data_IF_793288048952
#
_entry.id   IF_793288048952
#
_cell.length_a   1.000
_cell.length_b   1.000
_cell.length_c   1.000
_cell.angle_alpha   90.00
_cell.angle_beta   90.00
_cell.angle_gamma   90.00
#
_symmetry.space_group_name_H-M   'P 1'
#
loop_
_entity.id
_entity.type
_entity.pdbx_description
1 polymer ?
#
# COMPACT_ATOMS: atom_id res chain seq x y z
N UNK A 1 42.55 61.64 3.09
CA UNK A 1 43.29 62.62 2.00
C UNK A 1 43.71 62.07 0.91
N UNK A 2 43.65 62.09 -0.17
CA UNK A 2 43.56 61.53 -1.53
C UNK A 2 44.00 60.41 -2.06
N UNK A 3 44.10 59.94 -3.43
CA UNK A 3 43.60 60.22 -4.36
C UNK A 3 43.28 58.78 -5.40
N UNK A 4 43.13 59.42 -6.70
CA UNK A 4 43.27 57.76 -7.99
C UNK A 4 42.36 56.90 -7.88
N UNK A 5 41.42 57.15 -8.60
CA UNK A 5 40.93 57.48 -10.50
C UNK A 5 41.69 56.07 -11.42
N UNK A 6 40.61 55.76 -12.19
CA UNK A 6 40.36 55.24 -13.20
C UNK A 6 41.19 53.92 -14.35
N UNK A 7 40.57 53.34 -14.71
CA UNK A 7 40.44 52.50 -16.13
C UNK A 7 39.17 51.80 -16.39
N UNK A 8 38.00 51.82 -16.66
CA UNK A 8 36.91 52.15 -18.49
C UNK A 8 38.06 51.14 -19.20
N UNK A 9 36.96 50.69 -19.82
CA UNK A 9 36.66 50.03 -21.08
C UNK A 9 35.25 48.94 -20.94
N UNK A 10 34.22 49.42 -21.31
CA UNK A 10 33.20 49.49 -22.79
C UNK A 10 32.81 47.83 -22.82
N UNK A 11 31.65 48.11 -22.86
CA UNK A 11 29.92 47.22 -23.24
C UNK A 11 30.28 46.87 -24.64
N UNK A 12 30.41 45.30 -25.13
CA UNK A 12 29.67 44.72 -26.76
C UNK A 12 29.04 44.11 -26.39
N UNK A 13 27.70 43.95 -26.76
CA UNK A 13 26.40 42.82 -26.52
C UNK A 13 26.91 42.28 -27.74
N UNK A 14 27.06 40.64 -27.60
CA UNK A 14 26.52 39.79 -28.63
C UNK A 14 25.51 39.15 -27.97
N UNK A 15 24.56 38.63 -29.28
CA UNK A 15 23.44 37.79 -29.49
C UNK A 15 24.23 35.99 -29.24
N UNK A 16 23.55 35.20 -28.60
CA UNK A 16 23.63 33.91 -29.29
C UNK A 16 22.07 33.13 -28.47
N UNK A 17 21.66 32.71 -29.63
CA UNK A 17 20.77 32.11 -28.95
C UNK A 17 20.89 30.77 -28.88
N UNK A 18 20.27 30.49 -27.41
CA UNK A 18 20.10 29.24 -26.66
C UNK A 18 18.85 28.04 -26.73
N UNK A 19 19.24 27.67 -27.89
CA UNK A 19 18.00 26.34 -28.14
C UNK A 19 16.95 25.42 -27.24
N UNK A 20 15.66 26.56 -26.72
CA UNK A 20 14.69 25.68 -26.01
C UNK A 20 14.72 24.36 -26.16
N UNK A 21 14.81 23.14 -26.25
CA UNK A 21 14.66 21.66 -26.49
C UNK A 21 13.43 21.47 -25.68
N UNK A 22 12.16 21.97 -26.31
CA UNK A 22 10.91 21.07 -25.73
C UNK A 22 10.39 19.95 -25.90
N UNK A 23 10.71 19.01 -24.08
CA UNK A 23 10.88 17.75 -24.39
C UNK A 23 9.31 17.62 -24.70
N UNK A 24 9.25 17.28 -26.02
CA UNK A 24 7.51 16.70 -25.85
C UNK A 24 7.18 15.53 -25.56
N UNK A 25 6.96 15.35 -24.67
CA UNK A 25 5.42 14.03 -23.64
C UNK A 25 5.12 14.08 -24.68
N UNK A 26 5.68 12.23 -25.19
CA UNK A 26 5.06 12.11 -26.38
C UNK A 26 4.13 10.94 -25.62
N UNK A 27 2.26 11.55 -25.49
CA UNK A 27 1.31 11.38 -24.92
C UNK A 27 1.36 9.65 -25.50
N UNK A 28 1.67 8.37 -24.81
CA UNK A 28 1.58 7.23 -24.97
C UNK A 28 0.05 6.69 -25.34
N UNK A 29 -0.24 6.64 -26.25
CA UNK A 29 -1.44 6.26 -26.35
C UNK A 29 -1.94 4.68 -26.25
N UNK A 30 -1.59 4.11 -25.23
CA UNK A 30 -1.35 2.79 -24.88
C UNK A 30 -3.14 2.44 -23.86
N UNK A 31 -3.92 1.35 -24.62
CA UNK A 31 -4.88 0.98 -24.10
C UNK A 31 -4.86 0.63 -22.95
N UNK A 32 -5.93 0.63 -21.93
CA UNK A 32 -6.01 0.96 -20.68
C UNK A 32 -5.53 -0.81 -20.56
N UNK A 33 -4.32 -1.08 -19.72
CA UNK A 33 -3.78 -2.43 -18.87
C UNK A 33 -5.10 -3.46 -18.30
N UNK A 34 -5.30 -4.29 -18.72
CA UNK A 34 -6.42 -5.39 -18.19
C UNK A 34 -5.79 -5.41 -16.51
N UNK A 35 -6.17 -5.40 -15.52
CA UNK A 35 -5.92 -6.14 -14.25
C UNK A 35 -5.01 -6.95 -14.51
N UNK A 36 -3.81 -7.10 -14.23
CA UNK A 36 -2.76 -7.93 -14.55
C UNK A 36 -3.53 -8.81 -13.32
N UNK A 37 -3.47 -10.18 -13.92
CA UNK A 37 -4.06 -11.06 -12.62
C UNK A 37 -2.98 -11.89 -11.78
N UNK A 38 -2.03 -11.11 -12.04
CA UNK A 38 -0.58 -11.33 -11.35
C UNK A 38 0.10 -12.23 -12.15
N UNK A 39 -0.27 -13.07 -13.32
CA UNK A 39 0.57 -13.43 -13.98
C UNK A 39 1.98 -13.27 -14.34
N UNK A 40 2.43 -11.57 -14.50
CA UNK A 40 3.31 -10.96 -14.90
C UNK A 40 4.56 -11.22 -13.58
N UNK A 41 3.97 -11.78 -12.07
CA UNK A 41 5.06 -11.61 -11.32
C UNK A 41 5.70 -12.90 -11.11
N UNK A 42 7.07 -12.87 -10.80
CA UNK A 42 7.84 -14.16 -10.89
C UNK A 42 7.31 -15.02 -10.16
N UNK A 43 7.56 -16.45 -10.02
CA UNK A 43 7.50 -17.59 -9.10
C UNK A 43 8.75 -17.29 -8.27
N UNK A 44 7.91 -17.20 -6.93
CA UNK A 44 9.01 -17.04 -5.48
C UNK A 44 8.91 -18.26 -4.64
N UNK A 45 10.06 -18.37 -4.20
CA UNK A 45 10.08 -19.31 -3.13
C UNK A 45 9.33 -19.55 -1.93
N UNK A 46 8.59 -20.90 -1.75
CA UNK A 46 7.66 -21.08 -0.78
C UNK A 46 6.06 -20.88 -0.98
N UNK A 47 6.05 -20.02 -2.36
CA UNK A 47 4.63 -19.15 -2.72
C UNK A 47 3.60 -20.96 -3.04
N UNK A 48 4.13 -22.00 -3.10
CA UNK A 48 2.97 -22.88 -2.96
C UNK A 48 2.27 -23.40 -1.30
N UNK A 49 2.74 -22.55 -0.66
CA UNK A 49 2.39 -23.21 0.68
C UNK A 49 1.95 -21.50 1.19
N UNK A 50 1.77 -20.64 0.55
CA UNK A 50 1.37 -19.32 0.82
C UNK A 50 -0.13 -19.31 1.03
N UNK A 51 -1.06 -19.66 0.43
CA UNK A 51 -2.42 -19.98 0.91
C UNK A 51 -2.84 -21.77 1.34
N UNK A 52 -2.68 -21.77 2.49
CA UNK A 52 -2.81 -23.04 3.61
C UNK A 52 -4.69 -23.60 3.11
N UNK A 53 -4.91 -24.55 3.44
CA UNK A 53 -6.01 -25.07 3.05
C UNK A 53 -7.27 -24.42 4.40
N UNK A 54 -6.69 -23.61 5.34
CA UNK A 54 -7.87 -23.37 6.61
C UNK A 54 -7.80 -21.94 5.79
N UNK A 55 -7.17 -21.21 5.13
CA UNK A 55 -7.71 -19.50 4.32
C UNK A 55 -8.69 -19.87 3.12
N UNK A 56 -8.72 -21.52 2.44
CA UNK A 56 -9.50 -21.60 1.63
C UNK A 56 -10.82 -21.72 1.85
N UNK A 57 -10.53 -22.73 3.22
CA UNK A 57 -11.83 -23.35 4.13
C UNK A 57 -12.45 -22.08 4.78
N UNK A 58 -12.01 -20.90 4.97
CA UNK A 58 -12.22 -20.08 5.83
C UNK A 58 -13.87 -19.50 5.49
N UNK A 59 -14.70 -19.47 6.62
CA UNK A 59 -15.80 -19.02 6.24
C UNK A 59 -15.62 -17.10 7.13
N UNK A 60 -15.85 -16.29 6.37
CA UNK A 60 -16.08 -14.96 7.29
C UNK A 60 -17.98 -14.69 8.33
N UNK A 61 -17.24 -14.25 9.40
CA UNK A 61 -18.40 -14.17 10.46
C UNK A 61 -19.02 -12.72 9.13
N UNK A 62 -20.29 -12.59 9.61
CA UNK A 62 -21.12 -11.19 8.76
C UNK A 62 -20.94 -9.72 9.40
N UNK A 63 -19.88 -10.12 10.40
CA UNK A 63 -19.39 -8.75 10.56
C UNK A 63 -17.56 -8.76 10.51
N UNK A 64 -16.63 -9.41 9.52
CA UNK A 64 -15.80 -9.80 9.08
C UNK A 64 -15.75 -9.28 7.52
N UNK A 65 -17.13 -9.12 7.05
CA UNK A 65 -17.38 -9.28 5.55
C UNK A 65 -17.90 -7.42 5.98
N UNK A 66 -18.89 -7.36 7.22
CA UNK A 66 -19.79 -5.77 6.94
C UNK A 66 -19.44 -5.37 8.36
N UNK A 67 -18.28 -4.89 8.54
CA UNK A 67 -17.82 -4.49 10.20
C UNK A 67 -18.70 -3.18 10.15
N UNK A 68 -19.58 -2.70 11.32
CA UNK A 68 -20.76 -2.43 11.73
C UNK A 68 -19.59 -0.85 12.30
N UNK A 69 -20.22 0.18 12.22
CA UNK A 69 -19.75 1.45 12.74
C UNK A 69 -20.90 2.72 13.15
N UNK A 70 -21.61 1.75 13.90
CA UNK A 70 -22.65 2.64 14.56
C UNK A 70 -23.97 2.69 13.67
N UNK A 71 -25.23 3.59 14.33
CA UNK A 71 -26.71 4.04 13.68
C UNK A 71 -26.64 3.18 12.66
N UNK A 72 -26.82 1.91 12.56
CA UNK A 72 -27.27 1.01 11.06
C UNK A 72 -26.00 0.86 9.67
N UNK A 73 -25.18 1.64 10.08
CA UNK A 73 -24.07 1.88 9.08
C UNK A 73 -22.95 0.60 9.31
N UNK A 74 -22.47 0.73 8.18
CA UNK A 74 -21.47 -0.45 7.99
C UNK A 74 -19.90 0.27 7.23
N UNK A 75 -19.31 -0.66 7.22
CA UNK A 75 -18.30 -0.56 5.96
C UNK A 75 -18.00 -1.77 5.83
N UNK A 76 -17.86 -2.13 4.46
CA UNK A 76 -17.63 -3.35 3.83
C UNK A 76 -15.93 -3.39 3.90
N UNK A 77 -15.47 -4.96 4.32
CA UNK A 77 -14.07 -5.25 4.30
C UNK A 77 -13.67 -6.11 3.33
N UNK A 78 -15.03 -7.17 2.71
CA UNK A 78 -14.72 -8.23 2.29
C UNK A 78 -15.46 -7.51 0.72
N UNK A 79 -15.14 -7.56 -0.53
CA UNK A 79 -16.06 -7.58 -2.08
C UNK A 79 -15.74 -8.56 -2.19
N UNK A 80 -15.11 -9.23 -3.08
CA UNK A 80 -15.19 -10.48 -4.26
C UNK A 80 -16.22 -10.13 -5.13
N UNK A 81 -16.96 -11.27 -4.87
CA UNK A 81 -18.29 -11.28 -5.88
C UNK A 81 -19.51 -11.21 -5.08
N UNK A 82 -19.01 -10.62 -3.99
CA UNK A 82 -20.05 -11.05 -2.99
C UNK A 82 -21.41 -10.31 -3.46
N UNK A 83 -22.83 -9.94 -3.50
CA UNK A 83 -23.89 -9.58 -3.82
C UNK A 83 -23.36 -7.78 -3.66
N UNK A 84 -23.70 -7.01 -4.13
CA UNK A 84 -23.88 -5.46 -3.63
C UNK A 84 -25.33 -5.07 -3.11
N UNK A 85 -25.44 -4.43 -2.00
CA UNK A 85 -26.52 -4.12 -1.59
C UNK A 85 -27.45 -3.25 -2.36
N UNK A 86 -28.55 -2.55 -2.01
CA UNK A 86 -29.09 -1.74 -3.02
C UNK A 86 -29.15 -0.27 -2.78
N UNK A 87 -27.88 -0.04 -1.54
CA UNK A 87 -27.42 1.30 -2.00
C UNK A 87 -26.29 1.15 -2.35
N UNK A 88 -25.43 0.48 -2.55
CA UNK A 88 -23.93 0.74 -3.31
C UNK A 88 -24.45 0.13 -4.68
N UNK A 89 -25.39 -0.53 -5.16
CA UNK A 89 -25.92 -0.21 -6.50
C UNK A 89 -25.86 1.15 -7.36
N UNK A 90 -27.25 1.67 -6.61
CA UNK A 90 -27.49 3.21 -6.83
C UNK A 90 -26.73 4.36 -6.58
N UNK A 91 -24.98 3.70 -6.25
CA UNK A 91 -24.25 4.72 -5.82
C UNK A 91 -22.99 4.68 -7.16
N UNK A 92 -23.11 3.18 -7.66
CA UNK A 92 -22.41 2.52 -8.40
C UNK A 92 -22.86 3.25 -9.73
N UNK A 93 -24.52 3.10 -9.83
CA UNK A 93 -25.41 3.44 -11.38
C UNK A 93 -24.98 5.34 -11.02
N UNK A 94 -24.98 6.32 -10.49
CA UNK A 94 -24.32 7.32 -10.16
C UNK A 94 -22.85 7.45 -11.26
N UNK A 95 -21.63 6.70 -9.99
CA UNK A 95 -20.65 6.87 -11.20
C UNK A 95 -20.34 6.63 -12.65
N UNK A 96 -21.26 5.08 -12.78
CA UNK A 96 -21.17 5.12 -14.15
C UNK A 96 -22.35 6.06 -15.19
N UNK A 97 -22.68 6.84 -14.81
CA UNK A 97 -23.77 7.90 -15.01
C UNK A 97 -22.69 8.81 -15.37
N UNK A 98 -21.92 9.43 -14.36
CA UNK A 98 -21.17 10.29 -15.02
C UNK A 98 -19.68 10.02 -15.85
N UNK A 99 -19.43 8.85 -15.62
CA UNK A 99 -18.57 8.29 -16.77
C UNK A 99 -18.95 7.88 -17.94
N UNK A 100 -20.09 8.51 -18.53
CA UNK A 100 -20.95 7.90 -19.69
C UNK A 100 -20.40 8.67 -20.78
N UNK A 101 -19.63 9.57 -20.54
CA UNK A 101 -19.14 10.24 -21.89
C UNK A 101 -17.44 10.42 -21.72
N UNK A 102 -17.33 9.03 -21.11
CA UNK A 102 -15.50 8.94 -20.67
C UNK A 102 -15.29 7.33 -20.06
N UNK A 103 -16.41 6.50 -21.34
CA UNK A 103 -16.41 4.65 -20.66
C UNK A 103 -14.81 3.98 -20.51
N UNK A 104 -14.10 4.57 -21.04
CA UNK A 104 -12.84 4.11 -21.10
C UNK A 104 -12.03 3.95 -19.72
N UNK A 105 -12.70 4.66 -18.72
CA UNK A 105 -12.49 4.74 -17.36
C UNK A 105 -13.16 3.25 -16.64
N UNK A 106 -14.37 2.71 -17.18
CA UNK A 106 -14.79 1.31 -17.05
C UNK A 106 -14.38 0.42 -17.14
N UNK A 107 -14.11 0.51 -19.29
CA UNK A 107 -14.03 -1.13 -20.02
C UNK A 107 -12.97 -1.14 -19.96
N UNK A 108 -12.25 -2.52 -19.82
CA UNK A 108 -10.85 -3.08 -19.64
C UNK A 108 -10.14 -2.43 -19.13
N UNK A 109 -10.84 -2.23 -17.63
CA UNK A 109 -9.50 -1.60 -16.35
C UNK A 109 -10.53 -2.77 -15.07
N UNK A 110 -10.07 -2.05 -14.02
CA UNK A 110 -10.10 -2.65 -12.98
C UNK A 110 -11.49 -2.17 -12.14
N UNK A 111 -12.30 -1.45 -13.08
CA UNK A 111 -13.43 -0.89 -12.51
C UNK A 111 -14.34 -1.47 -13.36
N UNK A 112 -14.30 -2.24 -14.47
CA UNK A 112 -15.39 -3.26 -14.95
C UNK A 112 -16.38 -4.06 -14.13
N UNK A 113 -15.55 -4.39 -13.24
CA UNK A 113 -16.16 -4.88 -11.80
C UNK A 113 -16.60 -3.59 -10.41
N UNK A 114 -17.97 -3.96 -10.66
CA UNK A 114 -18.84 -2.57 -9.70
C UNK A 114 -18.28 -2.63 -8.62
N UNK A 115 -17.98 -3.85 -7.52
CA UNK A 115 -17.25 -4.25 -6.50
C UNK A 115 -16.06 -3.10 -6.15
N UNK A 116 -15.29 -3.25 -7.24
CA UNK A 116 -13.65 -2.35 -6.93
C UNK A 116 -14.34 -0.79 -7.24
N UNK A 117 -15.42 -0.42 -8.05
CA UNK A 117 -15.73 0.93 -7.79
C UNK A 117 -16.38 1.23 -6.37
N UNK A 118 -17.42 0.27 -5.43
CA UNK A 118 -17.46 0.28 -3.89
C UNK A 118 -16.30 0.70 -3.11
N UNK A 119 -15.08 -0.10 -3.74
CA UNK A 119 -13.97 0.62 -2.93
C UNK A 119 -13.60 1.43 -3.00
N UNK A 120 -13.68 2.24 -4.19
CA UNK A 120 -13.65 3.39 -4.53
C UNK A 120 -14.81 4.60 -3.79
N UNK A 121 -15.48 4.10 -3.84
CA UNK A 121 -16.40 5.23 -2.99
C UNK A 121 -16.25 5.40 -1.57
N UNK A 122 -16.47 3.97 -1.33
CA UNK A 122 -16.18 3.70 0.35
C UNK A 122 -14.77 4.90 0.45
N UNK A 123 -13.95 4.51 0.03
CA UNK A 123 -12.57 5.39 0.13
C UNK A 123 -13.04 6.72 0.13
N UNK A 124 -14.10 7.01 -0.65
CA UNK A 124 -13.90 8.82 -1.05
C UNK A 124 -15.51 9.14 -0.30
N UNK A 125 -15.69 8.42 0.95
CA UNK A 125 -16.94 8.66 1.96
C UNK A 125 -18.15 8.65 0.77
N UNK A 126 -18.52 7.74 0.20
CA UNK A 126 -19.43 7.76 -1.49
C UNK A 126 -19.86 9.07 -2.16
N UNK A 127 -18.80 10.25 -2.03
CA UNK A 127 -18.97 11.17 -2.89
C UNK A 127 -18.21 10.74 -4.52
N UNK A 128 -19.61 10.50 -5.00
CA UNK A 128 -19.21 9.72 -6.43
C UNK A 128 -18.28 11.18 -7.79
N UNK A 129 -18.16 12.28 -7.51
CA UNK A 129 -17.08 12.85 -8.16
C UNK A 129 -15.66 12.64 -7.84
N UNK A 130 -15.14 12.92 -6.44
CA UNK A 130 -13.88 12.55 -6.06
C UNK A 130 -13.79 11.02 -6.08
N UNK A 131 -14.68 9.94 -6.46
CA UNK A 131 -14.63 8.62 -6.30
C UNK A 131 -13.95 8.49 -8.04
N UNK A 132 -14.51 9.23 -8.92
CA UNK A 132 -14.34 9.51 -10.48
C UNK A 132 -12.82 10.10 -10.67
N UNK A 133 -12.92 10.98 -9.89
CA UNK A 133 -11.56 11.81 -10.02
C UNK A 133 -10.14 10.84 -9.44
N UNK A 134 -10.60 10.29 -7.99
CA UNK A 134 -9.68 9.03 -7.75
C UNK A 134 -9.64 8.02 -9.05
N UNK A 135 -10.45 7.51 -9.28
CA UNK A 135 -10.68 6.48 -10.71
C UNK A 135 -9.28 6.57 -11.52
N UNK A 136 -10.11 7.64 -12.00
CA UNK A 136 -9.34 8.24 -13.33
C UNK A 136 -7.62 8.28 -13.04
N UNK A 137 -7.24 9.09 -11.94
CA UNK A 137 -6.41 9.11 -11.24
C UNK A 137 -5.22 8.07 -10.73
N UNK A 138 -6.26 7.39 -9.71
CA UNK A 138 -5.61 5.25 -9.85
C UNK A 138 -5.26 4.18 -11.09
N UNK A 139 -6.14 5.01 -12.54
CA UNK A 139 -5.92 3.83 -13.85
C UNK A 139 -4.04 4.90 -14.47
N UNK A 140 -4.08 6.04 -14.42
CA UNK A 140 -2.90 6.62 -14.78
C UNK A 140 -1.91 5.93 -13.85
N UNK A 141 -1.28 6.18 -12.51
CA UNK A 141 -0.92 6.07 -11.58
C UNK A 141 -0.31 3.95 -11.85
N UNK A 142 -1.46 3.12 -12.23
CA UNK A 142 -1.24 1.72 -12.21
C UNK A 142 -0.37 1.39 -13.59
N UNK A 143 -1.02 2.47 -14.61
CA UNK A 143 -0.21 2.39 -16.00
C UNK A 143 1.66 2.41 -16.08
N UNK A 144 1.70 3.71 -15.13
CA UNK A 144 2.92 4.22 -14.53
C UNK A 144 3.91 3.48 -13.79
N UNK A 145 3.23 2.64 -12.90
CA UNK A 145 4.15 2.03 -11.72
C UNK A 145 3.83 0.52 -11.84
N UNK A 146 2.74 -0.03 -12.63
CA UNK A 146 2.61 -1.49 -12.65
C UNK A 146 2.34 -2.08 -14.34
N UNK A 147 3.08 -3.49 -14.28
CA UNK A 147 3.82 -4.36 -13.19
C UNK A 147 5.71 -3.63 -13.26
N UNK A 148 5.60 -4.22 -11.82
CA UNK A 148 6.77 -3.69 -11.09
C UNK A 148 7.94 -4.63 -12.00
N UNK A 149 9.11 -4.05 -12.55
CA UNK A 149 9.98 -4.78 -13.58
C UNK A 149 10.74 -6.20 -12.16
N UNK A 150 10.39 -7.35 -12.41
CA UNK A 150 11.03 -8.40 -11.49
C UNK A 150 12.52 -8.44 -11.35
N UNK A 151 13.13 -7.77 -12.47
CA UNK A 151 14.77 -7.58 -12.29
C UNK A 151 15.05 -6.65 -11.55
N UNK A 152 14.38 -5.72 -11.42
CA UNK A 152 14.67 -4.53 -10.47
C UNK A 152 14.12 -4.65 -9.21
N UNK A 153 13.35 -5.78 -8.58
CA UNK A 153 13.01 -5.95 -7.43
C UNK A 153 13.20 -7.06 -6.10
N UNK A 154 13.73 -8.45 -7.55
CA UNK A 154 14.41 -9.38 -7.21
C UNK A 154 15.65 -9.41 -6.05
N UNK A 155 16.71 -9.11 -6.74
CA UNK A 155 18.35 -8.44 -6.02
C UNK A 155 17.77 -7.94 -4.72
N UNK A 156 16.96 -7.10 -4.60
CA UNK A 156 16.58 -5.87 -3.70
C UNK A 156 15.79 -6.76 -2.47
N UNK A 157 14.99 -7.92 -2.59
CA UNK A 157 14.49 -9.05 -1.71
C UNK A 157 15.13 -9.54 -0.77
N UNK A 158 16.33 -9.57 -0.52
CA UNK A 158 17.19 -9.98 0.32
C UNK A 158 17.47 -9.31 1.65
N UNK A 159 17.73 -7.72 1.11
CA UNK A 159 17.82 -6.79 2.10
C UNK A 159 16.62 -6.83 3.06
N UNK A 160 15.46 -7.36 2.97
CA UNK A 160 14.37 -7.71 3.64
C UNK A 160 13.84 -6.45 4.25
N UNK A 161 13.68 -4.99 3.08
CA UNK A 161 13.16 -3.78 3.61
C UNK A 161 11.75 -3.96 4.23
N UNK A 162 10.65 -4.72 3.39
CA UNK A 162 9.75 -5.59 3.99
C UNK A 162 9.29 -6.72 3.35
N UNK A 163 8.75 -7.63 4.20
CA UNK A 163 8.18 -9.53 3.74
C UNK A 163 6.60 -9.75 4.11
N UNK A 164 6.52 -10.71 4.14
CA UNK A 164 5.08 -11.26 4.60
C UNK A 164 5.49 -12.57 5.40
N UNK A 165 4.65 -12.39 6.45
CA UNK A 165 4.59 -13.63 7.11
C UNK A 165 3.87 -13.95 8.36
N UNK A 166 3.02 -14.77 8.02
CA UNK A 166 2.36 -15.96 9.09
C UNK A 166 0.74 -14.97 8.51
N UNK A 167 -0.38 -15.01 9.23
CA UNK A 167 -1.65 -15.17 9.26
C UNK A 167 -2.15 -14.55 10.50
N UNK A 168 -2.95 -13.36 10.70
CA UNK A 168 -3.87 -13.36 11.97
C UNK A 168 -4.99 -14.43 12.29
N UNK A 169 -5.77 -14.30 13.04
CA UNK A 169 -7.23 -15.02 13.12
C UNK A 169 -7.83 -15.05 12.53
N UNK A 170 -8.25 -14.24 11.61
CA UNK A 170 -9.05 -13.99 10.51
C UNK A 170 -8.37 -14.13 9.19
N UNK A 171 -7.41 -14.94 9.34
CA UNK A 171 -6.24 -15.64 7.50
C UNK A 171 -5.73 -14.82 7.17
N UNK A 172 -5.73 -13.71 7.65
CA UNK A 172 -5.15 -12.22 7.32
C UNK A 172 -3.58 -12.25 6.62
N UNK A 173 -3.18 -12.38 5.77
CA UNK A 173 -1.35 -12.05 5.63
C UNK A 173 -1.06 -11.25 6.51
N UNK A 174 -0.27 -11.13 7.49
CA UNK A 174 0.73 -9.69 8.04
C UNK A 174 2.16 -9.43 7.34
N UNK A 175 2.08 -7.89 6.85
CA UNK A 175 3.15 -7.70 6.12
C UNK A 175 4.10 -7.02 7.23
N UNK A 176 5.46 -7.33 7.26
CA UNK A 176 6.61 -6.70 8.06
C UNK A 176 7.30 -5.37 7.14
N UNK A 177 7.27 -4.74 8.14
CA UNK A 177 8.11 -3.51 7.54
C UNK A 177 9.22 -3.57 8.80
N UNK A 178 10.84 -3.49 8.34
CA UNK A 178 11.57 -3.27 9.22
C UNK A 178 12.40 -1.92 8.97
N UNK A 179 11.92 -0.87 9.70
CA UNK A 179 12.08 0.13 9.47
C UNK A 179 13.24 0.72 9.64
N UNK A 180 14.54 0.00 10.27
CA UNK A 180 15.97 0.43 10.21
C UNK A 180 16.17 -0.07 8.61
N UNK A 181 16.23 -0.99 7.96
CA UNK A 181 16.49 -1.36 6.64
C UNK A 181 15.46 -0.89 5.76
N UNK A 182 14.61 -0.29 6.32
CA UNK A 182 13.70 0.33 4.94
C UNK A 182 14.08 1.89 4.82
N UNK A 183 14.51 2.85 5.79
CA UNK A 183 15.09 4.30 6.03
C UNK A 183 16.23 4.00 5.53
N UNK A 184 17.13 3.27 5.79
CA UNK A 184 18.68 3.15 5.68
C UNK A 184 18.94 2.58 4.25
N UNK A 185 17.89 2.62 3.31
CA UNK A 185 17.63 2.19 1.42
C UNK A 185 17.89 2.47 1.02
N UNK A 186 18.13 2.95 -0.80
CA UNK A 186 17.93 3.77 -1.37
C UNK A 186 16.56 4.57 -1.86
N UNK A 187 16.55 5.79 -1.27
CA UNK A 187 15.09 6.05 -1.41
C UNK A 187 13.65 5.69 -3.08
N UNK A 188 14.39 5.53 -4.03
CA UNK A 188 14.10 4.79 -5.11
C UNK A 188 14.03 3.34 -5.06
N UNK A 189 14.12 2.94 -4.31
CA UNK A 189 14.34 1.00 -4.38
C UNK A 189 13.23 0.78 -3.33
N UNK A 190 12.60 1.75 -2.39
CA UNK A 190 11.48 1.12 -1.31
C UNK A 190 10.17 1.29 -2.32
N UNK A 191 9.87 1.78 -2.60
CA UNK A 191 8.83 2.28 -3.06
C UNK A 191 8.34 0.74 -3.95
N UNK A 192 8.98 0.53 -4.97
CA UNK A 192 8.69 -0.38 -6.14
C UNK A 192 9.47 -1.88 -5.28
N UNK A 193 9.63 -2.11 -3.73
CA UNK A 193 10.21 -3.61 -3.14
C UNK A 193 8.52 -3.65 -2.76
N UNK A 194 8.14 -2.71 -2.00
CA UNK A 194 6.92 -2.29 -1.16
C UNK A 194 5.57 -2.62 -2.33
N UNK A 195 5.21 -2.17 -3.41
CA UNK A 195 4.36 -2.34 -4.13
C UNK A 195 4.62 -3.88 -4.94
N UNK A 196 5.64 -4.33 -5.12
CA UNK A 196 6.01 -5.69 -5.36
C UNK A 196 5.55 -6.65 -4.53
N UNK A 197 5.41 -6.45 -3.15
CA UNK A 197 5.31 -7.56 -2.37
C UNK A 197 3.59 -7.08 -2.06
N UNK A 198 3.40 -5.78 -2.41
CA UNK A 198 1.30 -5.67 -2.27
C UNK A 198 0.71 -6.54 -3.15
N UNK A 199 1.53 -6.96 -4.49
CA UNK A 199 1.01 -7.27 -5.94
C UNK A 199 0.94 -8.84 -5.32
N UNK A 200 1.95 -9.15 -4.98
CA UNK A 200 2.24 -10.31 -4.71
C UNK A 200 1.20 -11.06 -3.47
N UNK A 201 1.06 -10.39 -2.42
CA UNK A 201 0.09 -10.27 -1.52
C UNK A 201 -1.57 -10.42 -2.20
N UNK A 202 -1.89 -10.02 -3.17
CA UNK A 202 -2.92 -9.33 -3.88
C UNK A 202 -3.30 -10.76 -4.80
N UNK A 203 -2.24 -11.17 -5.53
CA UNK A 203 -2.85 -12.40 -6.26
C UNK A 203 -2.44 -13.48 -5.58
N UNK A 204 -1.30 -13.62 -5.06
CA UNK A 204 -0.96 -14.84 -4.37
C UNK A 204 -0.99 -15.07 -2.68
N UNK A 205 -1.83 -14.46 -2.05
CA UNK A 205 -1.69 -14.98 -0.30
C UNK A 205 -3.50 -14.55 -0.07
N UNK A 206 -4.20 -13.30 -0.70
CA UNK A 206 -5.32 -13.14 -0.54
C UNK A 206 -6.30 -14.17 -0.90
N UNK A 207 -7.70 -14.61 -0.44
CA UNK A 207 -8.41 -15.25 -0.83
C UNK A 207 -9.57 -14.84 -1.11
N UNK A 208 -10.57 -14.93 -2.60
CA UNK A 208 -11.29 -14.03 -2.91
C UNK A 208 -12.51 -14.20 -2.00
N UNK A 209 -13.32 -13.77 -1.85
CA UNK A 209 -14.66 -13.63 -0.92
C UNK A 209 -14.53 -14.23 0.68
N UNK A 210 -13.52 -14.13 1.08
CA UNK A 210 -12.76 -14.56 2.51
C UNK A 210 -11.52 -14.01 3.11
N UNK A 211 -10.81 -13.46 2.58
CA UNK A 211 -9.53 -13.17 3.14
C UNK A 211 -9.23 -12.04 1.77
N UNK A 212 -9.39 -10.73 1.98
CA UNK A 212 -9.25 -9.69 1.11
C UNK A 212 -8.38 -7.92 1.72
N UNK A 213 -7.98 -8.92 3.21
CA UNK A 213 -7.37 -7.59 3.65
C UNK A 213 -6.04 -7.76 4.12
N UNK A 214 -4.97 -7.30 4.63
CA UNK A 214 -3.77 -7.54 5.42
C UNK A 214 -3.50 -6.76 6.58
N UNK A 215 -2.93 -7.79 7.41
CA UNK A 215 -2.54 -6.38 8.82
C UNK A 215 -0.83 -6.02 8.59
N UNK A 216 -0.25 -5.11 9.01
CA UNK A 216 0.89 -4.35 8.94
C UNK A 216 1.11 -4.66 10.45
N UNK A 217 2.87 -4.53 10.52
CA UNK A 217 3.80 -4.49 11.30
C UNK A 217 4.96 -3.94 10.78
N UNK A 218 5.00 -2.58 11.88
CA UNK A 218 6.16 -1.55 11.64
C UNK A 218 7.23 -1.99 12.60
N UNK A 219 8.21 -2.08 12.50
CA UNK A 219 9.09 -2.47 13.44
C UNK A 219 10.01 -1.78 13.49
N UNK A 220 10.24 -0.53 14.69
CA UNK A 220 10.84 0.56 14.99
C UNK A 220 12.58 0.22 15.96
N UNK A 221 12.99 -1.19 15.82
CA UNK A 221 13.36 -1.58 16.44
C UNK A 221 14.71 -1.16 15.81
N UNK A 222 15.74 -0.46 16.28
CA UNK A 222 16.90 0.24 16.09
C UNK A 222 16.85 0.94 15.33
N UNK A 223 15.50 1.74 14.66
CA UNK A 223 15.32 2.58 13.45
C UNK A 223 15.42 4.08 14.59
N UNK A 224 16.52 5.12 13.92
CA UNK A 224 16.43 6.69 14.63
C UNK A 224 15.11 7.27 13.65
N UNK A 225 14.27 7.87 14.60
CA UNK A 225 13.45 8.97 14.39
C UNK A 225 14.01 10.09 13.37
N UNK A 226 15.12 10.48 14.06
CA UNK A 226 16.23 11.64 13.43
C UNK A 226 16.35 11.73 12.06
N UNK A 227 16.70 10.60 11.68
CA UNK A 227 17.21 9.76 10.38
C UNK A 227 16.04 9.48 9.56
N UNK A 228 15.09 9.70 9.76
CA UNK A 228 14.19 9.21 8.77
C UNK A 228 13.45 10.08 7.95
N UNK A 229 13.68 9.80 6.72
CA UNK A 229 12.76 10.68 6.00
C UNK A 229 11.42 10.94 5.56
N UNK A 230 10.97 12.02 6.09
CA UNK A 230 9.39 11.73 6.40
C UNK A 230 9.20 12.43 4.72
N UNK A 231 9.70 13.06 4.06
CA UNK A 231 8.90 13.16 2.36
C UNK A 231 8.64 11.83 1.95
N UNK A 232 9.72 11.54 1.89
CA UNK A 232 9.59 9.88 1.33
C UNK A 232 8.44 8.88 2.25
N UNK A 233 8.77 9.12 3.90
CA UNK A 233 7.40 8.24 4.28
C UNK A 233 5.97 8.74 4.24
N UNK A 234 6.10 10.36 3.76
CA UNK A 234 4.64 10.81 3.30
C UNK A 234 4.03 10.16 2.33
N UNK A 235 5.37 10.46 0.71
CA UNK A 235 5.12 10.24 -0.10
C UNK A 235 4.30 8.59 -0.52
N UNK A 236 5.02 7.82 0.50
CA UNK A 236 4.98 6.10 0.36
C UNK A 236 3.42 6.18 0.78
N UNK A 237 3.16 6.64 2.47
CA UNK A 237 1.83 6.68 3.01
C UNK A 237 0.53 6.80 1.88
N UNK A 238 0.73 8.08 1.19
CA UNK A 238 0.04 8.77 0.29
C UNK A 238 -0.14 7.73 -0.63
N UNK A 239 0.63 7.38 -1.42
CA UNK A 239 0.73 6.46 -2.59
C UNK A 239 -0.29 5.15 -2.36
N UNK A 240 -0.09 4.82 -0.82
CA UNK A 240 -0.39 3.22 -0.88
C UNK A 240 -2.03 3.34 -0.59
N UNK A 241 -2.07 4.51 0.53
CA UNK A 241 -3.68 5.28 0.45
C UNK A 241 -4.68 5.54 -0.35
N UNK A 242 -3.95 5.84 -1.61
CA UNK A 242 -4.27 6.21 -2.81
C UNK A 242 -4.87 5.06 -3.36
N UNK A 243 -3.85 3.85 -3.61
CA UNK A 243 -3.96 3.43 -4.55
C UNK A 243 -4.45 1.86 -4.14
N UNK A 244 -4.29 1.22 -2.66
CA UNK A 244 -4.50 0.33 -2.32
C UNK A 244 -5.46 0.30 -1.05
N UNK A 245 -6.95 1.22 -2.03
CA UNK A 245 -8.01 1.26 -0.83
C UNK A 245 -8.52 0.07 -0.27
N UNK A 246 -9.25 0.19 1.04
CA UNK A 246 -9.74 -1.17 1.65
C UNK A 246 -9.14 -2.28 1.91
N UNK A 247 -7.65 -1.88 1.86
CA UNK A 247 -6.83 -3.63 2.34
C UNK A 247 -6.36 -3.68 3.71
N UNK A 248 -6.10 -2.20 3.82
CA UNK A 248 -5.61 -2.52 5.24
C UNK A 248 -6.32 -2.91 6.60
N UNK A 249 -6.51 -3.72 7.30
CA UNK A 249 -7.18 -4.30 8.50
C UNK A 249 -7.06 -3.53 9.81
N UNK A 250 -5.68 -3.25 10.08
CA UNK A 250 -5.01 -3.03 11.43
C UNK A 250 -3.36 -3.08 10.94
N UNK A 251 -2.67 -2.30 11.53
CA UNK A 251 -1.38 -1.63 11.47
C UNK A 251 -0.91 -0.89 13.42
N UNK A 252 0.34 -2.44 13.40
CA UNK A 252 0.75 -2.25 14.56
C UNK A 252 2.46 -1.52 14.34
N UNK A 253 2.11 -0.40 15.17
CA UNK A 253 4.08 0.55 14.85
C UNK A 253 4.55 0.02 16.16
N UNK A 254 5.45 -1.01 16.32
CA UNK A 254 5.88 -1.75 17.50
C UNK A 254 7.84 -0.96 17.87
N UNK A 255 8.39 -0.73 19.04
CA UNK A 255 9.35 -0.73 19.31
C UNK A 255 9.38 1.24 19.22
N UNK A 256 8.22 1.46 19.33
CA UNK A 256 7.60 3.20 19.22
C UNK A 256 8.36 4.19 20.35
N UNK A 257 10.33 4.43 20.53
CA UNK A 257 10.04 4.77 21.36
C UNK A 257 9.37 6.91 20.99
N UNK A 258 9.53 7.31 22.62
CA UNK A 258 8.46 8.40 22.70
C UNK A 258 8.76 9.53 21.65
N UNK A 259 10.60 9.44 20.95
CA UNK A 259 10.32 10.59 19.54
C UNK A 259 9.90 10.01 18.19
N UNK A 260 9.56 8.56 18.27
CA UNK A 260 8.29 8.35 17.34
C UNK A 260 7.18 9.34 17.02
N UNK A 261 6.32 9.76 18.50
CA UNK A 261 5.93 10.18 18.52
C UNK A 261 5.32 12.11 17.30
N UNK A 262 6.55 12.45 17.45
CA UNK A 262 6.82 13.27 16.53
C UNK A 262 7.07 13.60 15.08
N UNK A 263 7.35 11.83 14.70
CA UNK A 263 7.79 11.39 13.67
C UNK A 263 5.81 11.21 13.17
N UNK A 264 5.25 10.30 13.75
CA UNK A 264 3.89 10.22 13.63
C UNK A 264 3.14 11.24 12.97
N UNK A 265 3.40 12.66 14.04
CA UNK A 265 2.26 13.49 14.26
C UNK A 265 2.73 14.18 12.58
N UNK A 266 3.91 14.26 12.23
CA UNK A 266 4.45 14.75 10.58
C UNK A 266 3.89 13.53 9.96
N UNK A 267 4.07 12.10 9.78
CA UNK A 267 3.39 11.50 8.76
C UNK A 267 2.10 11.28 8.41
N UNK A 268 1.30 11.42 9.19
CA UNK A 268 0.21 10.82 9.46
C UNK A 268 -0.94 12.30 9.20
N UNK A 269 -0.18 13.82 8.66
CA UNK A 269 -1.53 14.41 8.58
C UNK A 269 -1.62 14.07 6.70
N UNK A 270 -0.84 13.30 6.04
CA UNK A 270 -1.34 12.77 4.59
C UNK A 270 -2.35 11.50 4.71
N UNK A 271 -2.51 10.88 6.21
CA UNK A 271 -3.77 9.78 6.02
C UNK A 271 -5.46 10.08 6.21
N UNK A 272 -5.79 9.31 5.25
CA UNK A 272 -7.32 9.57 5.52
C UNK A 272 -7.51 9.23 7.58
N UNK A 273 -8.90 9.74 8.28
CA UNK A 273 -8.98 9.54 9.17
C UNK A 273 -9.36 7.63 9.92
N UNK A 274 -9.97 7.23 8.82
CA UNK A 274 -10.39 6.06 8.70
C UNK A 274 -9.12 5.18 8.76
N UNK A 275 -7.75 5.85 7.84
CA UNK A 275 -6.29 4.71 8.34
C UNK A 275 -6.20 5.44 9.43
N UNK A 276 -5.68 6.57 10.44
CA UNK A 276 -5.25 6.77 11.59
C UNK A 276 -5.93 6.07 12.84
N UNK A 277 -7.40 5.64 12.44
CA UNK A 277 -8.08 4.66 13.59
C UNK A 277 -7.44 3.11 13.73
N UNK A 278 -6.76 3.05 12.28
CA UNK A 278 -6.51 1.61 12.34
C UNK A 278 -5.11 1.11 12.60
N UNK A 279 -4.33 2.35 13.27
CA UNK A 279 -2.70 2.74 13.63
C UNK A 279 -2.92 2.57 14.90
N UNK A 280 -1.91 1.39 15.40
CA UNK A 280 -1.74 1.26 17.08
C UNK A 280 -0.31 2.04 17.16
N UNK A 281 0.10 2.49 17.83
CA UNK A 281 1.84 2.63 18.47
C UNK A 281 2.25 2.35 19.61
N UNK A 282 3.37 1.34 19.40
CA UNK A 282 3.82 1.07 21.73
C UNK A 282 4.62 1.16 21.47
N UNK A 283 5.19 2.07 22.17
CA UNK A 283 6.56 1.68 22.93
C UNK A 283 7.45 0.59 23.62
N UNK A 284 6.17 -0.11 24.88
CA UNK A 284 6.09 -1.58 24.61
C UNK A 284 4.91 -2.44 24.63
N UNK A 285 5.24 -3.18 25.56
CA UNK A 285 3.76 -4.42 25.57
C UNK A 285 2.91 -4.49 24.20
N UNK A 286 3.57 -4.17 23.32
CA UNK A 286 2.33 -4.23 21.91
C UNK A 286 1.77 -6.10 21.79
N UNK A 287 2.78 -6.80 22.36
CA UNK A 287 2.60 -8.25 22.71
C UNK A 287 0.93 -8.67 22.84
N UNK A 288 0.60 -8.08 23.81
CA UNK A 288 -0.90 -8.19 24.70
C UNK A 288 -1.90 -8.00 23.52
N UNK A 289 -1.73 -6.89 22.72
CA UNK A 289 -2.68 -6.31 21.70
C UNK A 289 -2.59 -7.72 20.46
N UNK A 290 -1.40 -7.73 20.10
CA UNK A 290 -0.87 -8.38 18.61
C UNK A 290 -1.58 -10.01 18.83
N UNK A 291 -1.51 -10.39 20.14
CA UNK A 291 -1.70 -12.02 20.61
C UNK A 291 -3.11 -11.69 20.81
N UNK A 292 -3.72 -11.07 20.64
CA UNK A 292 -5.29 -10.67 21.22
C UNK A 292 -5.88 -11.23 19.63
N UNK A 293 -5.65 -10.72 18.50
CA UNK A 293 -5.19 -10.87 17.26
C UNK A 293 -4.69 -12.03 16.19
N UNK A 294 -3.87 -12.54 16.88
CA UNK A 294 -2.76 -13.40 15.96
C UNK A 294 -2.38 -14.41 16.81
N UNK A 295 -2.19 -15.41 16.55
CA UNK A 295 -1.43 -17.16 17.53
C UNK A 295 -0.13 -16.70 17.46
N UNK A 296 0.81 -17.03 18.24
CA UNK A 296 2.48 -17.41 18.65
C UNK A 296 2.77 -18.04 17.52
N UNK A 297 2.31 -18.80 16.89
CA UNK A 297 2.75 -19.60 16.00
C UNK A 297 2.33 -19.11 14.44
N UNK A 298 2.25 -17.81 14.42
CA UNK A 298 2.21 -17.07 13.32
C UNK A 298 3.05 -15.88 13.34
N UNK A 299 3.85 -15.75 14.21
CA UNK A 299 4.88 -14.27 14.70
C UNK A 299 6.19 -15.05 15.11
N UNK A 300 7.32 -14.24 14.31
CA UNK A 300 8.54 -14.37 14.83
C UNK A 300 8.52 -14.18 16.00
N UNK A 301 10.10 -14.71 16.66
CA UNK A 301 10.47 -14.80 18.21
C UNK A 301 10.75 -13.45 18.59
N UNK A 302 11.30 -12.55 17.18
CA UNK A 302 11.62 -11.29 17.67
C UNK A 302 10.63 -10.41 17.93
N UNK A 303 9.26 -11.10 17.68
CA UNK A 303 7.89 -10.11 18.28
C UNK A 303 7.24 -10.99 19.09
N UNK A 304 8.11 -12.00 19.96
CA UNK A 304 7.18 -12.87 21.22
C UNK A 304 6.61 -14.16 20.78
N UNK A 305 6.68 -14.42 19.15
CA UNK A 305 5.83 -15.58 18.76
C UNK A 305 6.86 -16.83 18.59
N UNK A 306 6.82 -18.01 17.97
CA UNK A 306 7.35 -18.97 18.70
C UNK A 306 8.01 -19.72 16.81
N UNK A 307 7.31 -18.66 15.84
CA UNK A 307 8.37 -19.24 15.02
C UNK A 307 9.82 -18.83 14.88
N UNK A 308 10.77 -19.56 14.25
CA UNK A 308 11.94 -18.92 14.47
C UNK A 308 11.77 -17.74 13.00
N UNK A 309 12.77 -16.76 13.77
CA UNK A 309 13.49 -15.67 12.62
C UNK A 309 13.58 -15.84 11.47
N UNK A 310 12.70 -14.86 10.69
CA UNK A 310 13.11 -15.08 8.52
C UNK A 310 14.46 -14.62 9.16
N UNK A 311 15.42 -15.09 7.63
CA UNK A 311 16.54 -14.49 7.89
C UNK A 311 17.07 -14.66 6.00
N UNK A 312 16.18 -15.14 5.40
CA UNK A 312 16.28 -15.25 3.91
C UNK A 312 14.72 -14.56 3.66
N UNK A 313 15.17 -13.41 2.92
CA UNK A 313 13.28 -12.30 2.58
C UNK A 313 13.18 -12.34 1.11
N UNK A 314 13.78 -13.51 0.14
CA UNK A 314 13.54 -13.56 -1.29
C UNK A 314 12.33 -14.51 -1.33
N UNK A 315 11.87 -15.12 -0.76
CA UNK A 315 10.72 -15.53 -0.35
C UNK A 315 9.85 -15.54 0.55
N UNK A 316 8.39 -16.34 -0.42
CA UNK A 316 7.07 -16.13 0.86
C UNK A 316 7.37 -17.59 1.79
N UNK A 317 7.47 -17.02 3.15
CA UNK A 317 7.51 -17.78 4.48
C UNK A 317 6.16 -17.60 5.48
N UNK A 318 5.52 -18.85 4.87
CA UNK A 318 4.09 -18.80 5.72
C UNK A 318 3.96 -19.70 6.50
N UNK A 319 4.25 -20.05 8.20
CA UNK A 319 3.75 -20.75 9.06
C UNK A 319 2.55 -21.68 9.35
N UNK A 320 2.29 -22.69 8.92
CA UNK A 320 1.54 -23.96 9.59
C UNK A 320 0.26 -23.26 10.06
N UNK A 321 -0.99 -23.74 10.43
CA UNK A 321 -1.87 -23.52 11.20
C UNK A 321 -1.21 -23.86 12.86
N UNK A 322 -2.03 -23.84 13.60
CA UNK A 322 -3.68 -23.57 13.77
C UNK A 322 -3.27 -21.90 13.84
N UNK A 323 -3.95 -20.90 13.75
CA UNK A 323 -4.33 -19.82 13.38
C UNK A 323 -5.95 -18.98 14.00
N UNK A 324 -6.56 -20.61 15.03
CA UNK A 324 -7.43 -19.58 15.84
C UNK A 324 -6.97 -21.35 17.06
#
# INVERSE_FOLDING_TARGET
METNSKKSASFSRQDSADSCERDTSAQRTGSPSPMSNGSDLPALPGEETAVPPEALSYQPKPDEIYKPIGNGLFVRLIFGDLPLTPYEMGEVAKVKETLKRDPSVLSGTVFSDDRYIVRFLQGNDWNVEKCVADMKRHLVWRRDHLPIPAAKVLPLLPKGYCYVFGRDKCRRPIFIIRCKEFISANPTEVLPVVLFWLEVTIHRLLVKNKVEQWRVIIDLDQCSALSAPVGILKDIADTLTRNYRGRLSQMLIINSGFVFWSLWQLVSVVLPERTKQKICLYTTNYQADLFSHVQKNQVEERYGGTCANVTNFAGIYMPPGPFS
#
